data_IF_605167254173
#
_entry.id   IF_605167254173
#
_cell.length_a   1.000
_cell.length_b   1.000
_cell.length_c   1.000
_cell.angle_alpha   90.00
_cell.angle_beta   90.00
_cell.angle_gamma   90.00
#
_symmetry.space_group_name_H-M   'P 1'
#
loop_
_entity.id
_entity.type
_entity.pdbx_description
1 polymer ?
#
# COMPACT_ATOMS: atom_id res chain seq x y z
N UNK A 1 -11.88 85.09 26.27
CA UNK A 1 -12.35 84.21 25.82
C UNK A 1 -12.83 84.70 24.51
N UNK A 2 -11.22 84.79 23.56
CA UNK A 2 -11.09 85.58 22.07
C UNK A 2 -10.78 84.25 21.28
N UNK A 3 -11.11 83.37 20.73
CA UNK A 3 -10.65 82.57 20.07
C UNK A 3 -9.65 83.15 18.58
N UNK A 4 -8.41 82.69 18.68
CA UNK A 4 -7.89 83.07 17.83
C UNK A 4 -8.28 82.45 16.31
N UNK A 5 -8.03 83.16 14.85
CA UNK A 5 -8.32 83.13 13.80
C UNK A 5 -7.81 82.11 13.18
N UNK A 6 -8.46 81.58 11.84
CA UNK A 6 -8.40 80.34 10.85
C UNK A 6 -7.29 80.84 10.22
N UNK A 7 -6.05 81.06 10.15
CA UNK A 7 -5.44 81.91 9.03
C UNK A 7 -3.60 80.77 9.04
N UNK A 8 -3.65 80.28 10.49
CA UNK A 8 -2.59 79.42 10.67
C UNK A 8 -2.15 78.18 10.95
N UNK A 9 -3.27 77.51 10.08
CA UNK A 9 -3.80 76.26 9.13
C UNK A 9 -3.64 75.53 7.61
N UNK A 10 -3.57 76.74 7.09
CA UNK A 10 -3.15 76.78 5.60
C UNK A 10 -1.74 76.60 5.70
N UNK A 11 -1.10 76.98 6.00
CA UNK A 11 0.44 77.20 5.67
C UNK A 11 1.55 75.90 6.25
N UNK A 12 1.23 75.42 6.84
CA UNK A 12 1.51 73.87 7.37
C UNK A 12 1.05 73.03 6.21
N UNK A 13 0.54 73.41 5.66
CA UNK A 13 0.34 71.95 4.24
C UNK A 13 0.82 71.96 3.05
N UNK A 14 2.08 73.51 2.65
CA UNK A 14 2.24 73.69 1.48
C UNK A 14 3.77 73.43 1.50
N UNK A 15 4.49 72.87 2.60
CA UNK A 15 5.49 72.89 2.84
C UNK A 15 7.01 71.76 3.24
N UNK A 16 6.03 70.86 2.59
CA UNK A 16 6.10 69.15 2.89
C UNK A 16 6.25 68.34 1.34
N UNK A 17 6.26 69.26 0.08
CA UNK A 17 5.98 68.88 -1.29
C UNK A 17 7.32 69.50 -2.02
N UNK A 18 8.38 69.09 -1.89
CA UNK A 18 9.37 69.02 -2.65
C UNK A 18 10.66 68.28 -1.93
N UNK A 19 11.32 67.81 -1.84
CA UNK A 19 13.21 67.32 -1.87
C UNK A 19 12.84 66.45 -1.53
N UNK A 20 14.30 65.40 -2.37
CA UNK A 20 14.49 64.24 -2.10
C UNK A 20 13.54 62.74 -3.03
N UNK A 21 14.13 63.21 -4.24
CA UNK A 21 14.50 62.48 -5.43
C UNK A 21 14.89 60.71 -4.92
N UNK A 22 14.03 59.70 -4.61
CA UNK A 22 15.21 58.78 -4.32
C UNK A 22 15.87 57.76 -5.62
N UNK A 23 16.48 57.20 -5.16
CA UNK A 23 17.79 56.58 -5.54
C UNK A 23 16.78 55.15 -6.52
N UNK A 24 17.32 54.99 -7.79
CA UNK A 24 16.97 53.82 -8.66
C UNK A 24 17.57 52.89 -8.37
N UNK A 25 16.73 52.11 -7.53
CA UNK A 25 17.22 51.18 -6.34
C UNK A 25 16.89 49.73 -7.61
N UNK A 26 18.01 49.31 -8.80
CA UNK A 26 17.47 47.94 -9.15
C UNK A 26 17.20 46.92 -7.95
N UNK A 27 16.11 46.67 -7.58
CA UNK A 27 15.96 45.67 -7.06
C UNK A 27 14.83 44.79 -7.94
N UNK A 28 15.51 44.08 -8.94
CA UNK A 28 14.83 43.16 -9.64
C UNK A 28 13.94 42.29 -8.49
N UNK A 29 12.77 42.11 -8.59
CA UNK A 29 12.00 41.52 -7.73
C UNK A 29 12.31 40.33 -7.77
N UNK A 30 12.99 39.24 -6.89
CA UNK A 30 13.02 37.97 -7.03
C UNK A 30 11.88 37.50 -7.22
N UNK A 31 11.92 36.08 -8.40
CA UNK A 31 10.09 35.91 -8.80
C UNK A 31 9.56 35.41 -7.93
N UNK A 32 8.27 35.96 -7.34
CA UNK A 32 8.06 35.15 -6.04
C UNK A 32 7.41 34.19 -6.86
N UNK A 33 7.93 32.72 -6.06
CA UNK A 33 8.50 31.33 -5.83
C UNK A 33 6.75 31.10 -6.24
N UNK A 34 6.13 30.48 -7.01
CA UNK A 34 5.06 30.37 -7.37
C UNK A 34 4.67 29.27 -6.47
N UNK A 35 3.74 29.52 -4.97
CA UNK A 35 3.13 28.70 -4.27
C UNK A 35 2.14 27.95 -5.03
N UNK A 36 2.79 27.04 -5.57
CA UNK A 36 1.98 26.09 -6.42
C UNK A 36 2.74 24.36 -6.54
N UNK A 37 2.55 23.70 -6.24
CA UNK A 37 2.53 22.34 -5.90
C UNK A 37 4.13 22.14 -5.95
N UNK A 38 4.58 22.17 -4.57
CA UNK A 38 5.97 21.35 -4.08
C UNK A 38 4.89 20.36 -3.61
N UNK A 39 4.77 19.21 -4.74
CA UNK A 39 4.31 17.42 -4.55
C UNK A 39 5.64 16.96 -4.32
N UNK A 40 5.28 16.50 -3.24
CA UNK A 40 6.13 15.68 -2.50
C UNK A 40 6.36 14.81 -3.37
N UNK A 41 7.46 14.35 -3.57
CA UNK A 41 7.33 12.93 -5.12
C UNK A 41 7.07 11.88 -4.20
N UNK A 42 5.51 11.75 -4.35
CA UNK A 42 4.97 10.06 -3.88
C UNK A 42 6.00 8.71 -4.02
N UNK A 43 7.37 9.27 -4.56
CA UNK A 43 8.05 8.07 -5.03
C UNK A 43 9.76 9.07 -5.12
N UNK A 44 10.37 8.44 -4.33
CA UNK A 44 12.18 9.02 -4.01
C UNK A 44 12.35 8.59 -5.90
N UNK A 45 13.14 9.62 -6.18
CA UNK A 45 13.67 9.15 -7.90
C UNK A 45 14.77 8.25 -7.97
N UNK A 46 15.43 7.53 -6.93
CA UNK A 46 15.44 6.38 -6.93
C UNK A 46 14.62 5.24 -7.02
N UNK A 47 13.60 5.31 -6.22
CA UNK A 47 12.54 4.28 -6.95
C UNK A 47 11.86 4.53 -8.16
N UNK A 48 12.25 5.71 -9.04
CA UNK A 48 12.29 6.00 -10.54
C UNK A 48 12.66 4.32 -11.67
N UNK A 49 12.61 3.27 -10.93
CA UNK A 49 13.08 2.08 -11.50
C UNK A 49 11.74 1.74 -12.42
N UNK A 50 12.17 1.78 -13.76
CA UNK A 50 11.05 1.59 -14.61
C UNK A 50 10.20 0.40 -14.50
N UNK A 51 8.88 1.33 -14.23
CA UNK A 51 8.25 0.06 -14.09
C UNK A 51 6.99 -0.20 -15.58
N UNK A 52 8.21 -0.84 -15.93
CA UNK A 52 8.27 -1.07 -17.67
C UNK A 52 7.56 -2.55 -17.93
N UNK A 53 6.93 -3.08 -18.34
CA UNK A 53 6.30 -4.36 -18.74
C UNK A 53 7.36 -5.50 -19.21
N UNK A 54 7.64 -6.45 -18.24
CA UNK A 54 8.46 -7.34 -18.44
C UNK A 54 9.18 -7.86 -19.96
N UNK A 55 10.35 -7.64 -20.27
CA UNK A 55 10.82 -7.36 -21.47
C UNK A 55 10.41 -8.92 -22.44
N UNK A 56 10.14 -10.21 -21.40
CA UNK A 56 10.03 -11.74 -22.34
C UNK A 56 9.48 -12.49 -20.63
N UNK A 57 9.13 -13.15 -21.18
CA UNK A 57 8.45 -14.63 -20.56
C UNK A 57 9.35 -14.94 -19.38
N UNK A 58 10.55 -15.02 -19.27
CA UNK A 58 11.23 -15.71 -18.60
C UNK A 58 11.24 -14.22 -17.34
N UNK A 59 11.51 -12.84 -17.46
CA UNK A 59 11.44 -11.76 -16.91
C UNK A 59 10.30 -11.87 -16.01
N UNK A 60 8.86 -12.19 -16.62
CA UNK A 60 7.85 -12.30 -15.58
C UNK A 60 8.09 -13.62 -14.79
N UNK A 61 8.39 -14.86 -14.99
CA UNK A 61 8.29 -15.94 -14.16
C UNK A 61 9.85 -15.41 -12.98
N UNK A 62 10.90 -14.78 -13.24
CA UNK A 62 11.79 -14.00 -12.27
C UNK A 62 11.19 -13.52 -11.36
N UNK A 63 9.81 -12.41 -11.63
CA UNK A 63 9.40 -11.67 -10.68
C UNK A 63 8.33 -12.36 -9.70
N UNK A 64 7.64 -13.13 -10.58
CA UNK A 64 6.73 -13.99 -9.87
C UNK A 64 7.31 -14.91 -8.96
N UNK A 65 8.29 -15.51 -9.23
CA UNK A 65 9.22 -16.32 -7.97
C UNK A 65 10.20 -15.49 -7.10
N UNK A 66 10.44 -14.58 -7.49
CA UNK A 66 10.64 -13.19 -6.25
C UNK A 66 9.94 -12.88 -6.05
N UNK A 67 8.40 -12.15 -5.92
CA UNK A 67 6.89 -12.19 -5.58
C UNK A 67 6.96 -13.63 -4.21
N UNK A 68 6.99 -14.67 -4.57
CA UNK A 68 7.11 -15.57 -3.88
C UNK A 68 7.98 -15.56 -2.71
N UNK A 69 9.16 -15.47 -2.98
CA UNK A 69 10.41 -15.86 -2.20
C UNK A 69 9.71 -14.69 -1.28
N UNK A 70 9.82 -13.01 -1.26
CA UNK A 70 9.61 -12.08 -0.56
C UNK A 70 8.33 -12.69 0.70
N UNK A 71 7.57 -13.05 -0.17
CA UNK A 71 5.66 -12.93 0.73
C UNK A 71 6.21 -14.16 1.73
N UNK A 72 7.03 -15.43 1.15
CA UNK A 72 7.66 -17.09 2.09
C UNK A 72 8.59 -15.91 3.32
N UNK A 73 9.31 -15.03 2.78
CA UNK A 73 10.44 -14.64 4.14
C UNK A 73 9.59 -13.29 5.65
N UNK A 74 8.60 -12.55 4.70
CA UNK A 74 7.83 -11.63 5.43
C UNK A 74 6.69 -11.63 5.71
N UNK A 75 5.88 -12.49 5.66
CA UNK A 75 4.59 -12.71 5.68
C UNK A 75 4.43 -14.13 6.81
N UNK A 76 3.73 -14.16 8.11
CA UNK A 76 4.17 -14.99 8.83
C UNK A 76 2.91 -15.79 8.35
N UNK A 77 1.70 -15.33 8.05
CA UNK A 77 0.34 -16.45 7.38
C UNK A 77 0.54 -16.89 6.26
N UNK A 78 1.73 -16.67 5.30
CA UNK A 78 1.69 -17.23 4.10
C UNK A 78 2.57 -18.39 4.48
N UNK A 79 3.63 -18.59 5.15
CA UNK A 79 4.76 -19.87 6.04
C UNK A 79 3.24 -20.49 6.76
N UNK A 80 3.22 -20.06 7.24
CA UNK A 80 1.49 -21.48 7.94
C UNK A 80 1.59 -21.96 6.95
N UNK A 81 0.49 -20.93 5.91
CA UNK A 81 -0.38 -21.86 4.96
C UNK A 81 0.84 -22.70 4.25
N UNK A 82 1.68 -22.02 3.77
CA UNK A 82 2.66 -23.07 3.30
C UNK A 82 3.42 -23.75 3.47
N UNK A 83 3.49 -23.94 5.13
CA UNK A 83 3.82 -25.23 5.64
C UNK A 83 2.82 -26.68 6.09
N UNK A 84 1.54 -25.86 5.97
CA UNK A 84 0.33 -26.62 6.41
C UNK A 84 0.22 -27.73 4.77
N UNK A 85 0.26 -26.96 3.94
CA UNK A 85 0.32 -27.16 2.53
C UNK A 85 1.03 -28.62 2.04
N UNK A 86 2.52 -28.44 2.65
CA UNK A 86 3.57 -29.33 2.61
C UNK A 86 3.34 -30.56 3.93
N UNK A 87 2.58 -30.32 4.43
CA UNK A 87 2.40 -30.91 5.84
C UNK A 87 0.57 -32.29 5.08
N UNK A 88 0.46 -31.69 4.93
CA UNK A 88 -1.09 -32.18 4.10
C UNK A 88 -0.77 -32.84 2.43
N UNK A 89 0.68 -32.44 1.89
CA UNK A 89 1.15 -32.99 0.74
C UNK A 89 1.55 -34.44 1.61
N UNK A 90 2.73 -34.21 2.35
CA UNK A 90 2.86 -34.92 3.16
C UNK A 90 2.34 -36.75 3.53
N UNK A 91 1.57 -36.05 4.12
CA UNK A 91 0.03 -37.08 4.23
C UNK A 91 -0.67 -38.12 3.36
N UNK A 92 -0.79 -37.02 2.43
CA UNK A 92 -1.79 -37.59 1.10
C UNK A 92 -0.52 -38.89 0.65
N UNK A 93 0.48 -38.61 0.71
CA UNK A 93 1.62 -39.37 -0.01
C UNK A 93 1.82 -40.62 0.60
N UNK A 94 1.39 -40.41 2.15
CA UNK A 94 1.68 -41.41 3.28
C UNK A 94 0.78 -42.08 3.24
N UNK A 95 -1.01 -41.62 3.61
CA UNK A 95 -1.67 -42.42 3.19
C UNK A 95 -2.63 -42.74 1.98
N UNK A 96 -1.86 -42.97 0.55
CA UNK A 96 -2.08 -43.26 -0.42
C UNK A 96 -3.09 -42.48 -1.33
N UNK A 97 -3.79 -41.34 -0.42
CA UNK A 97 -4.91 -40.84 -1.34
C UNK A 97 -5.06 -41.29 -2.86
N UNK A 98 -6.41 -40.96 -3.44
CA UNK A 98 -6.73 -41.39 -4.48
C UNK A 98 -6.68 -39.84 -5.64
N UNK A 99 -6.42 -40.48 -6.90
CA UNK A 99 -6.22 -38.94 -7.91
C UNK A 99 -7.42 -37.67 -7.22
N UNK A 100 -8.53 -38.13 -7.30
CA UNK A 100 -9.72 -36.98 -7.31
C UNK A 100 -9.13 -36.58 -6.05
N UNK A 101 -9.23 -37.03 -4.93
CA UNK A 101 -8.96 -36.59 -3.37
C UNK A 101 -7.51 -35.41 -3.47
N UNK A 102 -6.38 -35.56 -4.75
CA UNK A 102 -5.43 -35.09 -4.82
C UNK A 102 -5.81 -33.49 -5.63
N UNK A 103 -6.53 -33.90 -6.60
CA UNK A 103 -6.97 -32.75 -7.28
C UNK A 103 -7.85 -31.83 -6.36
N UNK A 104 -8.42 -32.12 -5.41
CA UNK A 104 -9.32 -31.44 -4.86
C UNK A 104 -8.29 -30.83 -3.54
N UNK A 105 -7.38 -30.96 -2.70
CA UNK A 105 -6.43 -30.72 -2.29
C UNK A 105 -5.51 -29.71 -2.68
N UNK A 106 -5.03 -29.99 -4.15
CA UNK A 106 -3.87 -28.98 -5.18
C UNK A 106 -5.12 -27.94 -5.20
N UNK A 107 -6.33 -27.80 -5.83
CA UNK A 107 -6.83 -26.37 -5.77
C UNK A 107 -7.62 -25.75 -4.46
N UNK A 108 -7.69 -26.25 -3.32
CA UNK A 108 -8.17 -25.61 -2.23
C UNK A 108 -6.66 -25.57 -1.80
N UNK A 109 -5.48 -25.92 -1.70
CA UNK A 109 -3.98 -25.66 -1.27
C UNK A 109 -3.81 -23.84 -1.76
N UNK A 110 -3.61 -24.29 -3.39
CA UNK A 110 -3.57 -23.30 -4.57
C UNK A 110 -4.16 -22.24 -4.21
N UNK A 111 -5.63 -22.21 -3.99
CA UNK A 111 -7.08 -21.17 -3.41
C UNK A 111 -6.14 -20.51 -2.25
N UNK A 112 -5.99 -21.16 -0.79
CA UNK A 112 -5.77 -20.59 -0.26
C UNK A 112 -4.11 -19.82 0.21
N UNK A 113 -3.46 -20.03 -0.78
CA UNK A 113 -2.26 -19.50 -1.20
C UNK A 113 -2.34 -18.30 -1.88
N UNK A 114 -3.35 -18.14 -2.57
CA UNK A 114 -3.10 -17.27 -3.67
C UNK A 114 -3.85 -16.10 -2.70
N UNK A 115 -5.06 -16.31 -2.35
CA UNK A 115 -5.95 -15.41 -1.51
C UNK A 115 -5.10 -15.08 -0.14
N UNK A 116 -4.11 -15.36 -0.18
CA UNK A 116 -2.52 -14.81 0.91
C UNK A 116 -2.53 -13.99 0.35
N UNK A 117 -1.53 -13.96 -0.77
CA UNK A 117 -0.67 -13.42 -1.38
C UNK A 117 -1.87 -11.69 -2.17
N UNK A 118 -2.94 -12.21 -2.43
CA UNK A 118 -4.10 -11.26 -3.04
C UNK A 118 -4.00 -10.30 -1.20
N UNK A 119 -4.47 -11.23 -0.23
CA UNK A 119 -4.69 -10.55 1.14
C UNK A 119 -3.37 -9.56 1.27
N UNK A 120 -2.07 -9.83 1.03
CA UNK A 120 -0.74 -9.15 1.43
C UNK A 120 -0.55 -8.15 0.54
N UNK A 121 -1.11 -8.34 -0.85
CA UNK A 121 -0.60 -7.05 -2.04
C UNK A 121 -2.31 -6.25 -1.50
N UNK A 122 -3.31 -6.22 -0.94
CA UNK A 122 -4.53 -5.56 -0.52
C UNK A 122 -3.94 -4.77 0.40
N UNK A 123 -3.47 -5.19 1.59
CA UNK A 123 -2.98 -4.79 2.46
C UNK A 123 -1.83 -3.41 2.10
N UNK A 124 -0.60 -3.82 1.28
CA UNK A 124 -0.02 -2.93 1.03
C UNK A 124 -0.47 -1.62 0.32
N UNK A 125 -1.53 -2.26 -0.96
CA UNK A 125 -2.43 -1.04 -1.44
C UNK A 125 -3.07 -0.14 -0.58
N UNK A 126 -3.73 -0.63 0.54
CA UNK A 126 -4.15 -0.11 1.44
C UNK A 126 -3.57 1.13 2.36
N UNK A 127 -2.40 0.47 2.51
CA UNK A 127 -1.42 1.01 3.20
C UNK A 127 -0.76 2.56 2.64
N UNK A 128 -0.41 2.18 1.53
CA UNK A 128 0.05 3.32 0.01
C UNK A 128 -1.45 3.95 0.08
N UNK A 129 -2.18 3.80 0.06
CA UNK A 129 -3.33 4.50 -0.29
C UNK A 129 -4.00 5.67 1.17
N UNK A 130 -3.48 5.21 2.05
CA UNK A 130 -4.16 5.84 3.62
C UNK A 130 -3.24 6.50 4.05
N UNK A 131 -1.96 6.54 3.01
CA UNK A 131 -0.50 7.32 3.75
C UNK A 131 -0.04 6.73 4.98
N UNK A 132 0.06 5.44 5.01
CA UNK A 132 0.28 4.78 6.70
C UNK A 132 -0.49 5.48 8.03
N UNK A 133 -1.76 5.91 7.24
CA UNK A 133 -2.61 6.90 8.67
C UNK A 133 -4.06 5.63 8.76
N UNK A 134 -4.17 5.91 9.93
CA UNK A 134 -5.30 5.22 9.86
C UNK A 134 -6.47 5.82 9.70
N UNK A 135 -7.23 4.95 9.14
CA UNK A 135 -8.70 5.35 8.60
C UNK A 135 -9.62 4.09 8.96
N UNK A 136 -10.47 4.19 9.02
CA UNK A 136 -11.60 3.12 9.70
C UNK A 136 -12.28 2.52 8.16
N UNK A 137 -11.93 2.82 7.12
CA UNK A 137 -12.43 2.61 5.72
C UNK A 137 -11.56 1.19 5.52
N UNK A 138 -9.87 1.69 5.90
CA UNK A 138 -8.99 1.29 5.14
C UNK A 138 -8.69 -0.15 6.33
N UNK A 139 -9.06 -0.24 7.58
CA UNK A 139 -9.22 -1.06 8.68
C UNK A 139 -10.60 -1.91 7.97
N UNK A 140 -11.51 -1.63 7.99
CA UNK A 140 -12.64 -2.70 7.18
C UNK A 140 -12.19 -3.31 6.01
N UNK A 141 -11.46 -2.77 5.41
CA UNK A 141 -10.91 -3.50 3.70
C UNK A 141 -10.10 -4.10 4.00
N UNK A 142 -9.10 -4.51 5.06
CA UNK A 142 -8.01 -5.15 5.67
C UNK A 142 -8.67 -6.40 6.65
N UNK A 143 -9.81 -6.14 7.56
CA UNK A 143 -10.58 -7.22 8.44
C UNK A 143 -11.12 -7.99 6.86
N UNK A 144 -12.03 -7.49 6.04
CA UNK A 144 -12.88 -8.17 5.47
C UNK A 144 -11.49 -9.05 4.13
N UNK A 145 -10.31 -8.58 3.74
CA UNK A 145 -9.21 -8.79 3.01
C UNK A 145 -8.98 -10.61 3.68
N UNK A 146 -8.98 -10.00 5.36
CA UNK A 146 -8.47 -11.40 5.88
C UNK A 146 -9.58 -12.58 6.11
N UNK A 147 -10.69 -11.81 6.18
CA UNK A 147 -11.94 -12.63 6.23
C UNK A 147 -11.90 -13.74 5.21
N UNK A 148 -11.66 -13.19 4.27
CA UNK A 148 -11.90 -14.16 2.80
C UNK A 148 -11.10 -15.65 2.41
N UNK A 149 -9.59 -14.76 3.35
CA UNK A 149 -8.86 -15.98 3.74
C UNK A 149 -8.87 -17.21 4.27
N UNK A 150 -9.33 -16.49 6.09
CA UNK A 150 -10.25 -17.58 6.79
C UNK A 150 -11.26 -18.30 6.50
N UNK A 151 -12.23 -17.90 5.28
CA UNK A 151 -13.31 -18.77 4.98
C UNK A 151 -12.76 -19.82 4.04
N UNK A 152 -11.85 -19.43 3.12
CA UNK A 152 -11.58 -20.34 2.18
C UNK A 152 -10.40 -21.39 2.99
N UNK A 153 -9.41 -21.09 3.73
CA UNK A 153 -8.58 -21.92 4.96
C UNK A 153 -9.91 -22.74 5.57
N UNK A 154 -10.73 -22.32 6.25
CA UNK A 154 -11.81 -23.44 6.41
C UNK A 154 -12.25 -24.14 6.23
N UNK A 155 -12.64 -23.96 4.87
CA UNK A 155 -12.89 -25.20 3.55
C UNK A 155 -11.90 -25.91 3.41
N UNK A 156 -10.69 -25.40 3.31
CA UNK A 156 -9.70 -26.63 2.94
C UNK A 156 -9.36 -27.07 4.47
N UNK A 157 -9.81 -27.19 5.39
CA UNK A 157 -9.85 -27.96 6.52
C UNK A 157 -10.80 -28.76 6.26
N UNK A 158 -11.98 -28.67 5.85
CA UNK A 158 -12.97 -29.58 6.03
C UNK A 158 -12.74 -30.67 4.87
N UNK A 159 -12.42 -30.25 3.84
CA UNK A 159 -11.77 -30.77 2.18
C UNK A 159 -10.79 -31.84 3.23
N UNK A 160 -9.56 -31.51 3.53
CA UNK A 160 -8.76 -32.15 3.82
C UNK A 160 -9.40 -33.50 5.16
N UNK A 161 -10.43 -32.84 6.04
CA UNK A 161 -10.69 -33.65 6.90
C UNK A 161 -11.76 -34.71 6.42
N UNK A 162 -12.25 -34.86 5.35
CA UNK A 162 -13.34 -35.28 4.36
C UNK A 162 -12.75 -36.77 3.62
N UNK A 163 -11.07 -36.29 3.27
CA UNK A 163 -10.28 -37.21 2.61
C UNK A 163 -9.29 -37.54 3.56
N UNK A 164 -8.97 -37.22 4.42
CA UNK A 164 -8.20 -37.77 5.85
C UNK A 164 -8.71 -38.41 7.18
N UNK A 165 -9.81 -38.23 7.23
CA UNK A 165 -10.58 -38.81 8.33
C UNK A 165 -11.11 -40.32 8.01
N UNK A 166 -11.46 -40.53 7.24
CA UNK A 166 -12.13 -42.38 6.79
C UNK A 166 -10.67 -43.19 6.34
N UNK A 167 -9.74 -42.33 6.07
CA UNK A 167 -8.29 -43.37 5.77
C UNK A 167 -7.37 -43.45 6.95
N UNK A 168 -7.54 -42.47 7.71
CA UNK A 168 -6.83 -42.42 9.51
C UNK A 168 -7.36 -43.68 9.71
N UNK A 169 -8.76 -43.79 9.80
CA UNK A 169 -9.94 -44.70 10.71
C UNK A 169 -10.09 -46.03 9.84
N UNK A 170 -9.18 -46.37 8.63
CA UNK A 170 -9.23 -47.62 8.27
C UNK A 170 -7.45 -47.86 8.64
N UNK A 171 -7.15 -47.24 9.11
CA UNK A 171 -5.68 -47.70 9.64
C UNK A 171 -5.64 -48.28 11.05
N UNK A 172 -6.89 -47.84 11.57
CA UNK A 172 -6.85 -48.86 13.27
C UNK A 172 -7.54 -49.72 13.08
#
# INVERSE_FOLDING_TARGET
>A
MGDPKPEDAQDRFSRKSRTAAAPANSTNPKPLRRAGTDVIPLVPASWRRKSGRAGNLFESFYHAFHGIAIGLRDQRNLRIHFSMSVLVTIAGLALKIDTTSWFALIIVMALVISLEFVNTSLEHLVDISANNQYHYAARCAKDTAASAVLVVSFAAMIVGGIIFVPKLLSLF
#
